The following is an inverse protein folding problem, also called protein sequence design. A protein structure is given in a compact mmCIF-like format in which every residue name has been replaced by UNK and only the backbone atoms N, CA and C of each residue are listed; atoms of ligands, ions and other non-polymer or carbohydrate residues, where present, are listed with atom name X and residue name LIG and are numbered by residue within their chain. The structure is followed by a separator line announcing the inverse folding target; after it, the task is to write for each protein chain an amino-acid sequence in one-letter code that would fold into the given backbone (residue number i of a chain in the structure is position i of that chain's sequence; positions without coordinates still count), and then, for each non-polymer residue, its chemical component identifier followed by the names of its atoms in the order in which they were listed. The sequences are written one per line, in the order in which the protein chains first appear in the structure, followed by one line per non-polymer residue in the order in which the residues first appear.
data_IF_747717735941
#
_entry.id   IF_747717735941
#
_cell.length_a   1.000
_cell.length_b   1.000
_cell.length_c   1.000
_cell.angle_alpha   90.00
_cell.angle_beta   90.00
_cell.angle_gamma   90.00
#
_symmetry.space_group_name_H-M   'P 1'
#
loop_
_entity.id
_entity.type
_entity.pdbx_description
1 polymer ?
#
# COMPACT_ATOMS: atom_id res chain seq x y z
N UNK A 1 15.52 5.96 -18.37
CA UNK A 1 15.38 5.54 -17.05
C UNK A 1 15.76 6.23 -15.87
N UNK A 2 14.52 6.48 -14.80
CA UNK A 2 14.52 7.73 -14.02
C UNK A 2 15.74 6.86 -13.16
N UNK A 3 16.06 8.07 -11.99
CA UNK A 3 17.24 7.38 -10.84
C UNK A 3 16.29 6.48 -9.46
N UNK A 4 15.43 6.71 -9.72
CA UNK A 4 14.24 5.96 -8.93
C UNK A 4 14.84 4.50 -9.51
N UNK A 5 14.28 3.88 -10.74
CA UNK A 5 13.89 2.66 -11.42
C UNK A 5 15.60 2.61 -11.44
N UNK A 6 16.61 3.25 -11.23
CA UNK A 6 18.00 2.77 -11.30
C UNK A 6 18.15 1.81 -9.92
N UNK A 7 17.93 3.07 -9.04
CA UNK A 7 18.70 2.55 -7.62
C UNK A 7 17.17 1.01 -7.47
N UNK A 8 16.44 1.51 -7.60
CA UNK A 8 15.23 0.13 -7.64
C UNK A 8 16.10 -1.25 -8.24
N UNK A 9 16.11 -1.18 -9.22
CA UNK A 9 17.01 -2.22 -9.68
C UNK A 9 18.19 -2.52 -9.45
N UNK A 10 19.29 -2.08 -8.78
CA UNK A 10 20.19 -2.12 -8.17
C UNK A 10 19.81 -2.85 -7.03
N UNK A 11 18.67 -2.49 -5.97
CA UNK A 11 18.71 -3.04 -4.73
C UNK A 11 17.96 -4.10 -5.44
N UNK A 12 17.32 -4.48 -5.85
CA UNK A 12 16.48 -6.17 -6.62
C UNK A 12 17.30 -6.45 -7.04
N UNK A 13 19.01 -6.36 -7.23
CA UNK A 13 19.50 -6.83 -8.17
C UNK A 13 18.85 -7.47 -9.60
N UNK A 14 18.15 -6.96 -10.29
CA UNK A 14 17.52 -7.26 -11.19
C UNK A 14 17.98 -6.74 -12.67
N UNK A 15 19.18 -6.75 -12.76
CA UNK A 15 20.38 -6.73 -13.95
C UNK A 15 20.99 -7.86 -14.21
N UNK A 16 21.35 -9.03 -13.16
CA UNK A 16 22.10 -10.52 -13.19
C UNK A 16 21.18 -11.64 -14.30
N UNK A 17 21.91 -12.18 -14.95
CA UNK A 17 21.53 -13.04 -15.78
C UNK A 17 20.92 -14.13 -15.23
N UNK A 18 20.35 -14.16 -14.05
CA UNK A 18 19.03 -14.84 -13.00
C UNK A 18 17.96 -14.80 -14.38
N UNK A 19 18.01 -13.24 -14.21
CA UNK A 19 16.54 -12.49 -14.89
C UNK A 19 16.49 -12.64 -16.24
N UNK A 20 17.28 -13.15 -17.11
CA UNK A 20 17.10 -13.72 -19.04
C UNK A 20 16.55 -14.46 -19.12
N UNK A 21 16.45 -15.91 -18.15
CA UNK A 21 15.25 -16.88 -17.82
C UNK A 21 14.06 -16.47 -17.70
N UNK A 22 13.16 -16.73 -18.47
CA UNK A 22 11.62 -16.20 -18.31
C UNK A 22 11.50 -17.29 -17.29
N UNK A 23 10.96 -18.79 -17.23
CA UNK A 23 10.70 -19.51 -16.23
C UNK A 23 11.57 -19.08 -14.70
N UNK A 24 12.93 -18.98 -14.86
CA UNK A 24 13.27 -18.53 -13.14
C UNK A 24 12.87 -17.25 -12.75
N UNK A 25 12.81 -16.26 -14.03
CA UNK A 25 12.30 -14.81 -13.32
C UNK A 25 10.69 -15.10 -12.83
N UNK A 26 9.92 -15.82 -13.19
CA UNK A 26 8.64 -16.06 -12.83
C UNK A 26 8.26 -16.89 -11.28
N UNK A 27 9.12 -17.37 -11.67
CA UNK A 27 9.27 -18.48 -10.09
C UNK A 27 9.73 -17.42 -9.12
N UNK A 28 10.58 -16.72 -9.29
CA UNK A 28 11.57 -16.17 -8.33
C UNK A 28 10.76 -14.80 -7.92
N UNK A 29 9.46 -14.15 -9.06
CA UNK A 29 8.73 -13.10 -8.94
C UNK A 29 7.48 -13.34 -8.24
N UNK A 30 7.36 -14.98 -8.08
CA UNK A 30 6.37 -15.90 -7.91
C UNK A 30 6.55 -15.85 -5.86
N UNK A 31 7.87 -15.71 -5.97
CA UNK A 31 7.68 -16.64 -4.73
C UNK A 31 8.29 -15.01 -3.86
N UNK A 32 9.26 -14.26 -4.26
CA UNK A 32 9.52 -13.02 -4.12
C UNK A 32 7.78 -12.21 -3.67
N UNK A 33 6.60 -12.35 -4.05
CA UNK A 33 5.03 -11.89 -4.05
C UNK A 33 4.97 -12.38 -2.85
N UNK A 34 4.87 -13.80 -3.11
CA UNK A 34 4.17 -15.10 -0.98
C UNK A 34 5.58 -14.06 -0.45
N UNK A 35 7.01 -13.66 -0.43
CA UNK A 35 7.97 -13.38 0.82
C UNK A 35 7.60 -11.87 1.19
N UNK A 36 7.03 -11.15 -0.04
CA UNK A 36 6.43 -9.75 0.72
C UNK A 36 5.17 -9.89 1.35
N UNK A 37 4.40 -10.41 0.64
CA UNK A 37 3.50 -10.48 1.65
C UNK A 37 3.54 -11.00 2.87
N UNK A 38 3.91 -12.46 3.10
CA UNK A 38 4.33 -12.89 4.36
C UNK A 38 5.18 -11.87 5.66
N UNK A 39 5.74 -10.76 4.88
CA UNK A 39 6.56 -9.70 5.77
C UNK A 39 5.38 -8.88 5.73
N UNK A 40 4.40 -8.44 5.39
CA UNK A 40 3.68 -7.62 5.35
C UNK A 40 2.64 -8.23 6.42
N UNK A 41 2.30 -9.55 6.34
CA UNK A 41 1.11 -10.13 7.53
C UNK A 41 1.94 -9.76 9.04
N UNK A 42 3.11 -10.40 8.95
CA UNK A 42 3.83 -10.33 10.04
C UNK A 42 4.58 -9.26 10.75
N UNK A 43 4.47 -7.83 10.03
CA UNK A 43 4.61 -6.63 10.77
C UNK A 43 3.56 -6.39 11.04
N UNK A 44 2.40 -6.84 10.26
CA UNK A 44 1.06 -6.01 11.04
C UNK A 44 0.70 -6.83 12.07
N UNK A 45 0.83 -8.06 12.53
CA UNK A 45 0.52 -8.53 13.55
C UNK A 45 1.49 -8.44 14.20
N UNK A 46 2.69 -8.37 14.15
CA UNK A 46 4.05 -7.83 15.51
C UNK A 46 3.56 -6.26 15.64
N UNK A 47 3.05 -5.21 14.88
CA UNK A 47 2.67 -4.04 14.87
C UNK A 47 1.45 -4.07 16.27
N UNK A 48 0.24 -4.81 15.87
CA UNK A 48 -0.87 -5.00 16.94
C UNK A 48 -0.56 -5.42 17.91
N UNK A 49 0.66 -6.43 18.07
CA UNK A 49 0.51 -7.06 19.70
C UNK A 49 1.78 -6.06 20.32
N UNK A 50 2.65 -5.56 19.85
CA UNK A 50 3.79 -4.74 20.38
C UNK A 50 3.23 -3.53 21.26
N UNK A 51 2.36 -3.19 21.19
CA UNK A 51 1.87 -1.69 21.75
C UNK A 51 1.59 -2.64 23.30
N UNK A 52 1.08 -3.30 23.55
CA UNK A 52 1.14 -4.33 24.81
C UNK A 52 2.04 -4.25 25.77
N UNK A 53 3.35 -4.44 25.30
CA UNK A 53 4.53 -4.69 25.89
C UNK A 53 5.03 -2.78 26.42
N UNK A 54 4.10 -2.03 26.56
CA UNK A 54 5.07 -1.11 26.59
C UNK A 54 4.88 0.80 25.80
N UNK A 55 5.79 1.62 26.15
CA UNK A 55 5.64 2.54 25.40
C UNK A 55 6.66 2.08 24.58
N UNK A 56 7.93 1.38 24.67
CA UNK A 56 8.73 0.97 23.25
C UNK A 56 8.26 0.10 22.75
N UNK A 57 7.09 -1.04 22.91
CA UNK A 57 7.12 -1.53 21.98
C UNK A 57 5.80 -0.87 21.45
N UNK A 58 5.00 0.59 21.73
CA UNK A 58 4.03 1.31 20.61
C UNK A 58 5.50 2.07 19.98
N UNK A 59 6.24 2.20 20.37
CA UNK A 59 7.15 2.87 19.29
C UNK A 59 7.74 1.73 18.56
N UNK A 60 8.14 0.63 18.53
CA UNK A 60 8.30 -0.37 18.00
C UNK A 60 7.54 -0.76 16.68
N UNK A 61 6.01 -0.44 16.98
CA UNK A 61 5.25 -0.88 15.97
C UNK A 61 5.19 0.20 15.44
N UNK A 62 5.17 1.57 15.23
CA UNK A 62 4.95 2.64 14.60
C UNK A 62 6.13 2.68 13.84
N UNK A 63 7.18 2.12 14.30
CA UNK A 63 8.41 2.29 13.27
C UNK A 63 8.16 0.44 12.20
N UNK A 64 7.73 -0.15 12.17
CA UNK A 64 7.42 -1.07 11.88
C UNK A 64 6.45 -0.89 10.92
N UNK A 65 4.75 -0.08 11.02
CA UNK A 65 4.05 0.28 10.34
C UNK A 65 5.28 0.98 9.35
N UNK A 66 5.60 2.09 9.42
CA UNK A 66 6.13 2.96 8.53
C UNK A 66 7.18 2.85 7.94
N UNK A 67 7.82 1.28 8.35
CA UNK A 67 8.59 0.39 7.33
C UNK A 67 8.01 -0.08 6.31
N UNK A 68 6.22 -0.86 6.78
CA UNK A 68 5.46 -1.63 5.47
C UNK A 68 4.59 -0.55 4.49
N UNK A 69 4.50 1.16 4.81
CA UNK A 69 3.67 2.02 4.23
C UNK A 69 4.97 1.96 3.45
N UNK A 70 6.32 2.51 3.58
CA UNK A 70 7.36 2.87 2.71
C UNK A 70 7.70 2.16 1.88
N UNK A 71 7.95 0.80 2.28
CA UNK A 71 8.06 -0.31 1.01
C UNK A 71 7.08 -0.55 0.15
N UNK A 72 5.56 -0.49 0.65
CA UNK A 72 4.40 -1.06 -0.33
C UNK A 72 4.38 0.39 -1.51
N UNK A 73 4.57 1.81 -0.49
CA UNK A 73 4.90 2.70 -1.45
C UNK A 73 6.09 2.34 -2.57
N UNK A 74 7.14 2.30 -2.30
CA UNK A 74 8.21 1.63 -3.30
C UNK A 74 7.58 0.75 -4.44
N UNK A 75 6.87 0.05 -3.76
CA UNK A 75 6.74 -1.34 -4.87
C UNK A 75 5.35 -0.87 -5.99
N UNK A 76 4.40 0.57 -5.52
CA UNK A 76 3.93 0.60 -6.36
C UNK A 76 4.50 1.70 -7.25
N UNK A 77 4.84 2.89 -6.44
CA UNK A 77 5.82 3.53 -7.34
C UNK A 77 6.62 2.44 -8.31
N UNK A 78 7.67 1.78 -8.32
CA UNK A 78 7.98 1.05 -9.00
C UNK A 78 7.13 -0.14 -10.54
N UNK A 79 5.73 -0.53 -10.10
CA UNK A 79 4.81 -1.20 -10.93
C UNK A 79 4.39 0.21 -11.96
N UNK A 80 4.21 1.47 -10.90
CA UNK A 80 3.90 2.55 -11.88
C UNK A 80 4.98 2.76 -13.06
N UNK A 81 6.43 3.25 -12.47
CA UNK A 81 7.13 3.38 -13.47
C UNK A 81 7.55 2.29 -14.65
N UNK A 82 7.00 1.33 -14.59
CA UNK A 82 6.83 0.35 -15.17
C UNK A 82 5.66 0.47 -16.39
N UNK A 83 4.90 1.07 -16.14
CA UNK A 83 3.46 1.53 -16.67
C UNK A 83 2.54 0.65 -16.16
N UNK A 84 2.59 -0.57 -14.74
CA UNK A 84 2.07 -1.96 -14.82
C UNK A 84 0.90 -0.75 -13.65
N UNK A 85 -0.31 -0.42 -13.77
CA UNK A 85 -1.50 -0.64 -13.23
C UNK A 85 -2.11 -1.15 -12.08
N UNK A 86 -1.61 -1.66 -10.86
CA UNK A 86 -1.86 -3.04 -10.10
C UNK A 86 -3.46 -2.78 -9.62
N UNK A 87 -3.92 -1.45 -10.20
CA UNK A 87 -5.50 -1.26 -9.35
C UNK A 87 -6.47 -1.70 -10.19
N UNK A 88 -5.92 -1.83 -11.93
CA UNK A 88 -6.93 -2.21 -13.05
C UNK A 88 -7.08 -3.98 -13.15
N UNK A 89 -6.29 -4.48 -12.22
CA UNK A 89 -6.34 -6.13 -12.31
C UNK A 89 -6.63 -6.57 -10.80
N UNK A 90 -6.57 -5.68 -10.12
CA UNK A 90 -7.09 -6.55 -8.23
C UNK A 90 -8.30 -6.16 -7.30
N UNK A 91 -9.17 -7.42 -7.46
CA UNK A 91 -10.34 -6.86 -6.96
C UNK A 91 -10.20 -6.53 -5.04
N UNK A 92 -10.53 -5.56 -4.83
CA UNK A 92 -10.16 -4.44 -3.95
C UNK A 92 -11.56 -5.14 -2.68
N UNK A 93 -12.22 -6.97 -3.15
CA UNK A 93 -13.15 -6.79 -2.40
C UNK A 93 -12.97 -7.96 -1.22
N UNK A 94 -11.81 -8.39 -1.46
CA UNK A 94 -11.33 -9.74 -0.85
C UNK A 94 -11.25 -9.48 0.99
N UNK A 95 -11.46 -10.54 1.33
CA UNK A 95 -11.55 -11.17 2.98
C UNK A 95 -9.91 -10.46 3.76
N UNK A 96 -9.39 -11.19 2.96
CA UNK A 96 -7.22 -10.60 3.06
C UNK A 96 -7.60 -8.85 3.28
N UNK A 97 -8.16 -8.45 2.69
CA UNK A 97 -7.98 -6.87 3.02
C UNK A 97 -8.52 -6.52 4.10
N UNK A 98 -9.93 -6.94 4.41
CA UNK A 98 -10.23 -6.34 5.46
C UNK A 98 -9.88 -7.06 6.77
N UNK A 99 -9.28 -7.99 7.14
CA UNK A 99 -8.02 -8.62 8.02
C UNK A 99 -7.26 -7.76 7.96
N UNK A 100 -6.38 -7.24 6.95
CA UNK A 100 -5.18 -6.30 7.22
C UNK A 100 -5.30 -5.04 7.34
N UNK A 101 -6.82 -4.20 7.15
CA UNK A 101 -7.33 -3.29 7.39
C UNK A 101 -7.37 -3.30 9.21
N UNK A 102 -8.16 -4.38 9.91
CA UNK A 102 -8.34 -5.07 11.31
C UNK A 102 -6.77 -4.49 11.75
N UNK A 103 -6.19 -5.32 11.36
CA UNK A 103 -4.39 -5.37 12.03
C UNK A 103 -3.71 -3.86 11.93
N UNK A 104 -4.03 -3.58 10.89
CA UNK A 104 -3.35 -2.18 10.69
C UNK A 104 -4.21 -1.15 11.32
N UNK A 105 -5.52 -1.17 11.84
CA UNK A 105 -5.98 0.35 12.89
C UNK A 105 -5.49 -0.61 14.24
N UNK A 106 -5.87 -1.74 14.50
CA UNK A 106 -5.45 -2.33 15.87
C UNK A 106 -3.76 -1.80 16.27
N UNK A 107 -2.70 -1.60 14.76
CA UNK A 107 -1.25 -1.14 15.45
C UNK A 107 -1.74 -0.27 15.17
N UNK A 108 -1.67 0.60 14.70
CA UNK A 108 -1.81 2.10 14.90
C UNK A 108 -2.76 2.54 16.01
N UNK A 109 -3.87 2.34 16.33
CA UNK A 109 -4.63 3.18 17.13
C UNK A 109 -4.39 2.28 18.23
N UNK A 110 -3.63 0.89 18.81
CA UNK A 110 -2.90 0.59 19.86
C UNK A 110 -1.74 0.99 20.41
N UNK A 111 -0.26 1.24 19.21
CA UNK A 111 0.82 2.51 19.42
C UNK A 111 -0.02 3.95 20.00
N UNK A 112 -0.99 4.22 19.44
CA UNK A 112 -1.58 5.85 19.67
C UNK A 112 -2.01 5.88 21.13
N UNK A 113 -2.76 5.10 21.53
CA UNK A 113 -3.73 4.78 22.33
C UNK A 113 -2.31 4.67 24.10
N UNK A 114 -1.53 3.51 23.50
CA UNK A 114 -0.63 3.37 24.52
C UNK A 114 0.38 4.78 25.08
N UNK A 115 0.98 5.39 23.97
CA UNK A 115 1.75 6.93 23.81
C UNK A 115 0.84 7.81 24.40
N UNK A 116 -0.33 8.27 24.18
CA UNK A 116 -0.72 8.95 24.67
C UNK A 116 -1.52 9.07 26.23
N UNK A 117 -1.82 7.68 26.90
CA UNK A 117 -1.92 7.27 27.72
C UNK A 117 -0.73 7.56 28.85
N UNK A 118 0.15 7.14 28.59
CA UNK A 118 1.59 7.80 29.05
C UNK A 118 1.76 9.11 29.05
N UNK A 119 2.06 10.40 27.98
CA UNK A 119 2.38 11.37 27.85
C UNK A 119 1.09 12.55 27.67
N UNK A 120 -0.13 11.78 27.45
CA UNK A 120 -0.94 12.90 27.36
C UNK A 120 -1.42 13.12 28.62
N UNK A 121 -1.22 12.60 29.49
CA UNK A 121 -1.76 13.19 31.10
C UNK A 121 -3.03 12.51 31.54
N UNK A 122 -3.36 11.47 30.78
CA UNK A 122 -5.20 10.59 30.74
C UNK A 122 -6.24 11.85 30.61
N UNK A 123 -5.98 12.64 29.68
CA UNK A 123 -7.00 13.29 28.91
C UNK A 123 -7.48 12.37 27.49
N UNK A 124 -8.20 11.24 27.62
CA UNK A 124 -8.58 10.76 26.51
C UNK A 124 -9.92 11.60 25.75
N UNK A 125 -10.33 12.59 25.66
CA UNK A 125 -11.06 13.65 25.48
C UNK A 125 -9.97 14.61 23.90
N UNK A 126 -8.97 14.43 23.94
CA UNK A 126 -7.74 14.47 23.13
C UNK A 126 -7.70 13.42 22.02
N UNK A 127 -7.86 12.80 22.41
CA UNK A 127 -7.97 11.19 21.87
C UNK A 127 -8.89 11.12 20.83
N UNK A 128 -9.85 10.99 21.32
CA UNK A 128 -11.33 11.33 20.80
C UNK A 128 -11.20 12.34 19.09
N UNK A 129 -10.69 13.21 19.79
CA UNK A 129 -10.77 14.06 18.69
C UNK A 129 -9.57 14.05 17.86
N UNK A 130 -8.36 13.38 18.10
CA UNK A 130 -6.73 13.16 17.19
C UNK A 130 -6.82 12.06 16.37
N UNK A 131 -8.26 11.09 16.94
CA UNK A 131 -8.68 9.66 16.50
C UNK A 131 -9.59 10.08 15.58
N UNK A 132 -10.60 10.62 15.77
CA UNK A 132 -11.68 11.20 14.47
C UNK A 132 -10.89 12.05 13.85
N UNK A 133 -9.87 12.91 13.71
CA UNK A 133 -9.40 13.84 12.86
C UNK A 133 -8.22 12.85 12.03
N UNK A 134 -7.84 12.07 12.24
CA UNK A 134 -7.14 11.00 11.56
C UNK A 134 -7.64 9.96 10.83
N UNK A 135 -8.88 9.39 11.59
CA UNK A 135 -9.94 8.46 10.72
C UNK A 135 -10.68 9.07 9.56
N UNK A 136 -10.75 10.31 9.52
CA UNK A 136 -11.49 11.14 8.89
C UNK A 136 -10.27 11.51 7.88
N UNK A 137 -9.09 12.13 8.32
CA UNK A 137 -8.14 12.08 7.32
C UNK A 137 -7.78 11.16 6.40
N UNK A 138 -7.84 9.90 7.08
CA UNK A 138 -7.56 8.49 6.58
C UNK A 138 -8.43 8.27 5.32
N UNK A 139 -9.58 8.41 6.12
CA UNK A 139 -10.71 7.89 5.07
C UNK A 139 -11.35 8.77 4.21
N UNK A 140 -10.94 9.95 4.34
CA UNK A 140 -10.91 10.95 3.20
C UNK A 140 -9.72 10.49 2.23
N UNK A 141 -8.71 10.54 2.26
CA UNK A 141 -7.51 10.20 1.39
C UNK A 141 -7.86 8.94 0.88
N UNK A 142 -8.43 8.23 1.40
CA UNK A 142 -8.80 6.31 0.65
C UNK A 142 -9.71 6.75 -0.13
N UNK A 143 -11.01 7.76 0.22
CA UNK A 143 -12.05 8.26 -0.33
C UNK A 143 -11.53 9.27 -2.18
N UNK A 144 -10.97 9.63 -1.71
CA UNK A 144 -10.08 10.55 -2.58
C UNK A 144 -9.23 9.81 -3.86
N UNK A 145 -8.14 9.08 -3.39
CA UNK A 145 -7.84 8.34 -4.05
C UNK A 145 -8.59 7.09 -4.79
N UNK A 146 -9.61 6.27 -4.61
CA UNK A 146 -10.78 5.47 -4.83
C UNK A 146 -11.12 6.73 -6.14
N UNK A 147 -11.86 7.65 -5.52
CA UNK A 147 -12.60 8.24 -6.77
C UNK A 147 -12.00 9.22 -7.77
N UNK A 148 -10.60 9.65 -7.38
CA UNK A 148 -9.85 10.03 -8.40
C UNK A 148 -9.68 8.97 -9.82
N UNK A 149 -9.08 7.74 -8.65
CA UNK A 149 -8.90 6.35 -9.43
C UNK A 149 -10.10 5.93 -10.73
N UNK A 150 -11.44 5.81 -10.36
CA UNK A 150 -12.48 6.40 -10.76
C UNK A 150 -13.05 6.42 -12.16
N UNK A 151 -12.23 8.23 -11.83
CA UNK A 151 -12.06 9.06 -12.57
C UNK A 151 -11.48 9.05 -13.85
N UNK A 152 -10.55 8.55 -13.49
CA UNK A 152 -9.17 8.00 -14.73
C UNK A 152 -9.41 6.73 -15.58
N UNK A 153 -10.46 5.86 -14.75
CA UNK A 153 -10.95 4.79 -15.47
C UNK A 153 -12.13 4.94 -16.26
N UNK A 154 -12.99 6.04 -16.02
CA UNK A 154 -14.15 6.62 -16.80
C UNK A 154 -13.41 7.61 -18.05
N UNK A 155 -12.27 7.98 -17.78
CA UNK A 155 -11.27 9.26 -19.06
C UNK A 155 -10.83 7.72 -19.64
N UNK A 156 -10.41 7.29 -19.27
CA UNK A 156 -9.70 5.89 -20.42
C UNK A 156 -10.83 4.94 -21.20
N UNK A 157 -11.85 4.72 -20.72
CA UNK A 157 -12.96 4.16 -21.20
C UNK A 157 -13.68 5.06 -22.69
N UNK A 158 -14.06 6.67 -21.76
CA UNK A 158 -14.36 7.45 -22.93
C UNK A 158 -13.09 7.98 -24.25
N UNK A 159 -12.02 7.86 -23.49
CA UNK A 159 -10.93 7.80 -24.90
C UNK A 159 -10.89 6.38 -25.85
N UNK A 160 -11.24 5.63 -25.53
CA UNK A 160 -11.14 4.25 -26.14
C UNK A 160 -12.47 4.05 -27.07
N UNK A 161 -13.90 4.59 -26.51
CA UNK A 161 -15.36 4.86 -27.32
C UNK A 161 -15.02 5.91 -28.73
N UNK A 162 -14.21 7.11 -27.84
CA UNK A 162 -13.88 8.01 -29.13
C UNK A 162 -12.97 7.51 -29.92
N UNK A 163 -11.87 6.42 -29.83
CA UNK A 163 -10.61 6.03 -30.98
C UNK A 163 -12.22 5.01 -31.57
N UNK A 164 -12.89 4.11 -31.26
CA UNK A 164 -13.85 3.19 -32.08
C UNK A 164 -14.65 3.99 -32.98
N UNK A 165 -15.47 4.86 -32.35
CA UNK A 165 -16.05 5.87 -33.19
C UNK A 165 -15.37 6.38 -34.71
N UNK A 166 -14.20 7.09 -34.15
CA UNK A 166 -13.54 7.97 -35.49
C UNK A 166 -12.83 6.41 -36.37
N UNK A 167 -12.06 5.39 -36.24
CA UNK A 167 -12.41 4.43 -36.68
C UNK A 167 -13.14 3.87 -38.15
N UNK A 168 -14.77 4.13 -37.20
CA UNK A 168 -15.42 4.12 -38.87
C UNK A 168 -15.70 5.17 -39.61
N UNK A 169 -15.50 6.37 -38.92
CA UNK A 169 -15.73 7.71 -39.58
C UNK A 169 -14.66 7.60 -40.87
N UNK A 170 -13.59 7.08 -40.75
CA UNK A 170 -12.31 7.23 -41.41
C UNK A 170 -12.51 5.57 -42.41
N UNK A 171 -13.54 4.69 -42.47
CA UNK A 171 -13.65 3.72 -43.11
C UNK A 171 -14.84 3.66 -44.16
N UNK A 172 -15.96 4.78 -44.01
CA UNK A 172 -16.59 5.41 -45.13
C UNK A 172 -16.50 6.39 -45.86
#
# INVERSE_FOLDING_TARGET
MSAFVRAARFVGDLDDEFYADELQRDAWNEASAVGFQSLLWIGLIAGSVLPFTGVTGAWVALGIYLALITVSFVVLAYSRARGIDMYTSQELRRVRIGLAAVLLVLSGGGAMIRLLAHYGGGDLGSLWIGAAGGAALGFAAAIVGVKMHQRRQREAELAAEKAELQGFDEAD
#
